data_IF_552096058721
#
_entry.id   IF_552096058721
#
_cell.length_a   1.000
_cell.length_b   1.000
_cell.length_c   1.000
_cell.angle_alpha   90.00
_cell.angle_beta   90.00
_cell.angle_gamma   90.00
#
_symmetry.space_group_name_H-M   'P 1'
#
loop_
_entity.id
_entity.type
_entity.pdbx_description
1 polymer ?
#
# COMPACT_ATOMS: atom_id res chain seq x y z
N UNK A 1 19.79 -29.65 5.13
CA UNK A 1 18.48 -29.02 5.34
C UNK A 1 17.57 -28.52 5.21
N UNK A 2 16.42 -29.33 5.05
CA UNK A 2 15.37 -29.31 4.21
C UNK A 2 14.49 -28.17 4.34
N UNK A 3 14.82 -27.19 3.22
CA UNK A 3 13.82 -26.01 3.18
C UNK A 3 11.96 -26.60 3.06
N UNK A 4 11.22 -26.35 4.21
CA UNK A 4 10.18 -26.50 3.96
C UNK A 4 9.57 -25.83 3.20
N UNK A 5 9.40 -26.00 1.87
CA UNK A 5 8.10 -25.56 0.96
C UNK A 5 7.06 -25.84 1.59
N UNK A 6 6.67 -24.49 2.29
CA UNK A 6 5.49 -24.65 2.68
C UNK A 6 4.27 -24.06 1.23
N UNK A 7 3.72 -25.07 0.67
CA UNK A 7 2.91 -24.65 -0.04
C UNK A 7 1.33 -24.31 0.36
N UNK A 8 1.24 -23.03 0.54
CA UNK A 8 0.18 -22.30 1.35
C UNK A 8 -1.02 -23.11 0.49
N UNK A 9 -1.80 -24.48 1.05
CA UNK A 9 -2.93 -25.15 0.83
C UNK A 9 -4.11 -23.92 1.25
N UNK A 10 -4.69 -22.73 0.49
CA UNK A 10 -5.52 -22.14 0.69
C UNK A 10 -6.60 -22.82 1.14
N UNK A 11 -7.27 -22.46 2.32
CA UNK A 11 -8.29 -23.43 3.00
C UNK A 11 -9.72 -22.38 2.39
N UNK A 12 -9.29 -21.04 1.98
CA UNK A 12 -10.59 -20.38 1.63
C UNK A 12 -11.21 -19.84 0.43
N UNK A 13 -12.02 -19.98 0.16
CA UNK A 13 -13.12 -20.08 -1.39
C UNK A 13 -13.27 -18.13 -1.61
N UNK A 14 -13.10 -18.09 -2.73
CA UNK A 14 -13.44 -17.12 -3.45
C UNK A 14 -12.39 -15.46 -2.88
N UNK A 15 -12.14 -14.61 -3.49
CA UNK A 15 -11.21 -13.61 -3.27
C UNK A 15 -11.35 -12.46 -2.08
N UNK A 16 -12.43 -12.62 -1.59
CA UNK A 16 -12.97 -11.52 -0.52
C UNK A 16 -12.76 -12.12 0.56
N UNK A 17 -13.15 -13.98 0.40
CA UNK A 17 -12.70 -14.05 1.77
C UNK A 17 -11.15 -14.09 2.33
N UNK A 18 -10.49 -14.14 1.36
CA UNK A 18 -8.90 -14.20 0.82
C UNK A 18 -8.79 -13.34 1.28
N UNK A 19 -8.96 -11.77 1.65
CA UNK A 19 -9.10 -10.43 1.87
C UNK A 19 -9.23 -10.10 3.07
N UNK A 20 -10.26 -11.06 3.31
CA UNK A 20 -10.53 -10.38 4.31
C UNK A 20 -9.83 -11.20 5.89
N UNK A 21 -9.53 -12.20 5.68
CA UNK A 21 -8.60 -13.10 6.15
C UNK A 21 -7.31 -12.15 6.16
N UNK A 22 -6.77 -11.93 4.91
CA UNK A 22 -5.49 -11.22 4.94
C UNK A 22 -5.27 -9.64 6.06
N UNK A 23 -6.37 -9.07 5.92
CA UNK A 23 -6.81 -8.38 6.85
C UNK A 23 -6.67 -8.28 8.29
N UNK A 24 -7.28 -9.57 8.88
CA UNK A 24 -7.52 -9.52 10.25
C UNK A 24 -6.08 -10.44 10.63
N UNK A 25 -5.61 -11.00 9.59
CA UNK A 25 -4.11 -11.60 10.04
C UNK A 25 -2.91 -10.26 10.05
N UNK A 26 -2.99 -9.49 9.25
CA UNK A 26 -1.96 -8.25 9.31
C UNK A 26 -2.77 -7.26 10.77
N UNK A 27 -4.03 -7.37 10.90
CA UNK A 27 -4.51 -6.49 12.18
C UNK A 27 -3.76 -7.23 14.07
N UNK A 28 -3.45 -8.95 13.79
CA UNK A 28 -3.15 -9.32 14.30
C UNK A 28 -1.77 -9.55 14.59
N UNK A 29 -1.04 -9.69 13.77
CA UNK A 29 0.08 -9.48 13.73
C UNK A 29 0.92 -8.14 13.88
N UNK A 30 0.29 -7.00 13.71
CA UNK A 30 0.56 -5.53 13.50
C UNK A 30 0.12 -4.60 15.09
N UNK A 31 -1.44 -4.69 15.47
CA UNK A 31 -2.22 -4.32 16.05
C UNK A 31 -2.86 -4.66 17.14
N UNK A 32 -2.09 -5.28 17.79
CA UNK A 32 -2.42 -5.79 19.17
C UNK A 32 -3.44 -5.22 19.88
N UNK A 33 -3.29 -3.56 20.22
CA UNK A 33 -3.93 -2.93 20.60
C UNK A 33 -4.60 -1.88 20.26
N UNK A 34 -4.48 -1.80 19.06
CA UNK A 34 -5.26 -0.48 17.89
C UNK A 34 -6.34 -1.17 18.02
N UNK A 35 -6.70 -2.17 17.97
CA UNK A 35 -8.58 -2.44 17.79
C UNK A 35 -9.35 -2.40 18.98
N UNK A 36 -8.61 -1.76 20.20
CA UNK A 36 -9.07 -2.13 21.60
C UNK A 36 -9.94 -0.55 22.33
N UNK A 37 -11.43 -0.85 21.76
CA UNK A 37 -12.13 0.33 22.17
C UNK A 37 -12.13 1.13 20.64
N UNK A 38 -11.71 0.81 19.64
CA UNK A 38 -11.76 1.40 18.16
C UNK A 38 -12.47 1.31 17.37
N UNK A 39 -13.36 1.95 16.71
CA UNK A 39 -13.99 1.41 15.52
C UNK A 39 -13.29 0.97 14.22
N UNK A 40 -13.79 -0.47 13.67
CA UNK A 40 -12.78 -0.65 12.89
C UNK A 40 -13.99 -0.30 11.26
N UNK A 41 -13.38 -0.19 10.16
CA UNK A 41 -14.66 0.11 9.04
C UNK A 41 -14.26 -0.51 7.85
N UNK A 42 -14.28 -1.80 7.73
CA UNK A 42 -14.30 -3.02 6.30
C UNK A 42 -15.17 -2.47 5.44
N UNK A 43 -14.61 -1.06 4.17
CA UNK A 43 -15.43 -0.79 3.23
C UNK A 43 -14.62 -1.76 2.42
N UNK A 44 -15.51 -1.96 0.96
CA UNK A 44 -14.98 -2.23 -0.30
C UNK A 44 -14.59 -1.11 -0.81
N UNK A 45 -14.06 -0.25 -0.44
CA UNK A 45 -13.87 1.68 -1.08
C UNK A 45 -14.07 1.50 -2.44
N UNK A 46 -14.97 1.97 -2.96
CA UNK A 46 -14.94 2.41 -4.71
C UNK A 46 -15.24 3.73 -3.98
N UNK A 47 -14.01 4.79 -4.43
CA UNK A 47 -14.02 6.15 -5.02
C UNK A 47 -12.52 7.01 -5.13
N UNK A 48 -12.33 7.06 -6.47
CA UNK A 48 -11.22 7.34 -7.21
C UNK A 48 -9.87 8.16 -6.62
N UNK A 49 -8.69 7.64 -7.80
CA UNK A 49 -8.07 8.41 -8.59
C UNK A 49 -8.04 7.52 -9.70
N UNK A 50 -8.38 8.00 -10.61
CA UNK A 50 -8.54 7.31 -12.06
C UNK A 50 -9.28 6.82 -13.03
N UNK A 51 -9.61 5.20 -11.91
CA UNK A 51 -10.32 4.28 -12.96
C UNK A 51 -11.06 3.29 -11.60
N UNK A 52 -12.14 3.37 -12.13
CA UNK A 52 -13.30 2.83 -10.88
C UNK A 52 -13.54 1.59 -11.04
N UNK A 53 -13.19 0.69 -12.33
CA UNK A 53 -13.41 -0.66 -12.88
C UNK A 53 -12.26 -1.52 -12.92
N UNK A 54 -11.42 -1.35 -11.64
CA UNK A 54 -10.14 -2.49 -11.91
C UNK A 54 -9.74 -2.76 -10.37
N UNK A 55 -11.03 -3.12 -9.70
CA UNK A 55 -10.99 -3.93 -8.63
C UNK A 55 -11.23 -5.28 -8.64
N UNK A 56 -9.95 -6.01 -8.21
CA UNK A 56 -10.25 -8.01 -8.50
C UNK A 56 -10.75 -8.03 -7.54
N UNK A 57 -11.67 -9.62 -7.21
CA UNK A 57 -12.28 -10.02 -6.44
C UNK A 57 -11.57 -10.06 -5.41
N UNK A 58 -10.19 -10.47 -5.40
CA UNK A 58 -9.06 -10.49 -4.79
C UNK A 58 -8.67 -9.39 -4.07
N UNK A 59 -9.00 -8.07 -4.41
CA UNK A 59 -8.42 -6.79 -3.59
C UNK A 59 -9.51 -6.62 -2.35
N UNK A 60 -8.89 -6.41 -1.40
CA UNK A 60 -9.61 -5.83 0.33
C UNK A 60 -8.58 -4.41 0.24
N UNK A 61 -9.41 -3.50 0.08
CA UNK A 61 -9.20 -2.25 1.05
C UNK A 61 -9.86 -1.98 2.40
N UNK A 62 -8.93 -1.70 3.73
CA UNK A 62 -9.32 -1.60 4.57
C UNK A 62 -9.16 -0.22 5.45
N UNK A 63 -9.80 0.87 5.80
CA UNK A 63 -9.47 1.39 6.77
C UNK A 63 -9.66 1.50 7.75
N UNK A 64 -8.73 1.90 8.76
CA UNK A 64 -8.99 2.02 10.36
C UNK A 64 -9.16 3.41 10.60
N UNK A 65 -10.40 3.32 11.51
CA UNK A 65 -10.61 4.52 11.76
C UNK A 65 -10.75 4.77 13.41
N UNK A 66 -10.12 6.01 14.01
CA UNK A 66 -9.87 6.53 15.46
C UNK A 66 -10.83 7.99 15.27
N UNK A 67 -11.67 7.72 16.00
CA UNK A 67 -12.39 9.58 16.27
C UNK A 67 -12.37 9.88 14.88
N UNK A 68 -13.05 9.73 13.79
CA UNK A 68 -13.19 9.62 12.88
C UNK A 68 -12.30 10.16 11.54
N UNK A 69 -10.24 10.05 12.23
CA UNK A 69 -9.90 10.24 11.51
C UNK A 69 -8.69 8.61 10.78
N UNK A 70 -8.67 8.70 9.22
CA UNK A 70 -7.85 7.35 9.30
C UNK A 70 -6.52 7.45 9.50
N UNK A 71 -6.45 6.17 10.44
CA UNK A 71 -4.79 5.94 11.27
C UNK A 71 -4.11 4.71 10.17
N UNK A 72 -5.11 4.03 9.68
CA UNK A 72 -4.47 2.83 8.43
C UNK A 72 -5.27 2.57 7.36
N UNK A 73 -4.71 2.17 6.32
CA UNK A 73 -5.53 1.73 5.11
C UNK A 73 -4.55 0.59 4.76
N UNK A 74 -4.94 -0.70 4.55
CA UNK A 74 -4.47 -1.48 4.30
C UNK A 74 -5.07 -2.21 3.27
N UNK A 75 -4.30 -2.41 2.46
CA UNK A 75 -4.36 -2.98 1.08
C UNK A 75 -3.79 -4.38 1.07
N UNK A 76 -4.46 -5.21 0.77
CA UNK A 76 -4.52 -6.99 0.65
C UNK A 76 -4.20 -7.44 -0.69
N UNK A 77 -3.60 -8.25 -1.21
CA UNK A 77 -3.38 -8.85 -2.79
C UNK A 77 -3.33 -10.29 -2.06
N UNK A 78 -3.97 -10.97 -3.15
CA UNK A 78 -4.06 -12.37 -2.32
C UNK A 78 -3.64 -13.07 -4.37
N UNK A 79 -2.49 -12.60 -4.93
CA UNK A 79 -2.48 -13.41 -6.31
C UNK A 79 -0.94 -13.68 -6.48
N UNK A 80 -0.55 -14.27 -7.43
CA UNK A 80 0.78 -15.28 -7.91
C UNK A 80 1.53 -13.98 -8.92
N UNK A 81 0.59 -13.09 -9.70
CA UNK A 81 1.44 -12.03 -10.61
C UNK A 81 0.41 -10.95 -11.17
N UNK A 82 0.04 -10.49 -9.49
CA UNK A 82 -1.23 -9.08 -10.29
C UNK A 82 -0.23 -7.79 -9.73
N UNK A 83 0.80 -8.06 -8.68
CA UNK A 83 1.52 -6.56 -8.39
C UNK A 83 2.35 -6.43 -9.52
N UNK A 84 2.15 -5.73 -10.49
CA UNK A 84 2.95 -5.23 -11.65
C UNK A 84 3.13 -3.66 -11.46
N UNK A 85 3.77 -3.21 -12.83
CA UNK A 85 4.01 -1.52 -12.81
C UNK A 85 2.61 -0.99 -13.03
N UNK A 86 1.45 -1.08 -13.66
CA UNK A 86 0.65 -0.69 -13.63
C UNK A 86 0.00 -0.87 -12.45
N UNK A 87 -0.42 -1.51 -11.60
CA UNK A 87 -0.79 -1.91 -10.36
C UNK A 87 -0.18 -0.83 -9.31
N UNK A 88 1.36 -0.81 -9.26
CA UNK A 88 2.10 0.31 -8.22
C UNK A 88 1.42 1.60 -8.53
N UNK A 89 1.58 1.96 -10.28
CA UNK A 89 1.32 3.37 -10.25
C UNK A 89 -0.13 3.72 -10.29
N UNK A 90 -1.43 3.00 -10.90
CA UNK A 90 -2.42 3.44 -10.43
C UNK A 90 -3.11 3.48 -9.15
N UNK A 91 -2.63 2.09 -8.74
CA UNK A 91 -3.34 2.18 -7.14
C UNK A 91 -2.25 2.66 -5.71
N UNK A 92 -0.90 2.00 -5.98
CA UNK A 92 -0.10 2.72 -4.66
C UNK A 92 0.13 4.02 -5.07
N UNK A 93 1.24 4.65 -5.93
CA UNK A 93 1.06 6.34 -6.41
C UNK A 93 0.16 7.22 -6.85
N UNK A 94 -0.76 6.49 -7.64
CA UNK A 94 -1.78 7.71 -7.60
C UNK A 94 -2.95 7.71 -7.38
N UNK A 95 -3.46 6.54 -6.17
CA UNK A 95 -4.82 6.32 -5.61
C UNK A 95 -3.98 6.48 -3.86
N UNK A 96 -3.11 5.37 -3.10
CA UNK A 96 -2.71 5.42 -2.25
C UNK A 96 -1.87 6.64 -1.55
N UNK A 97 -1.04 6.83 -1.99
CA UNK A 97 -0.32 8.24 -1.71
C UNK A 97 -0.45 9.46 -2.07
N UNK A 98 -1.78 9.61 -2.54
CA UNK A 98 -2.77 11.12 -3.03
C UNK A 98 -3.64 10.63 -2.17
N UNK A 99 -4.57 9.73 -1.17
CA UNK A 99 -5.10 9.54 -0.23
C UNK A 99 -4.50 9.47 1.18
N UNK A 100 -3.41 9.48 1.19
CA UNK A 100 -2.99 9.65 2.49
C UNK A 100 -2.48 11.05 3.27
N UNK A 101 -2.56 10.89 4.28
CA UNK A 101 -1.73 12.44 4.89
C UNK A 101 -0.56 11.86 5.80
N UNK A 102 -0.07 10.96 5.65
CA UNK A 102 1.30 10.53 5.93
C UNK A 102 1.58 8.74 5.00
N UNK A 103 2.80 8.69 5.62
CA UNK A 103 3.15 7.40 4.53
C UNK A 103 3.29 6.31 5.73
N UNK A 104 2.90 6.59 6.79
CA UNK A 104 2.87 5.58 7.83
C UNK A 104 1.27 4.97 7.99
N UNK A 105 0.38 5.63 7.15
CA UNK A 105 -1.08 5.38 7.09
C UNK A 105 -1.24 4.21 6.16
N UNK A 106 -0.41 4.25 4.88
CA UNK A 106 -0.49 2.55 4.14
C UNK A 106 0.33 1.63 4.74
N UNK A 107 -0.61 0.20 4.39
CA UNK A 107 -0.14 -1.08 4.66
C UNK A 107 -0.44 -1.56 3.06
N UNK A 108 0.50 -2.56 2.37
CA UNK A 108 0.00 -3.57 1.42
C UNK A 108 0.32 -4.75 1.97
N UNK A 109 -0.16 -5.69 1.98
CA UNK A 109 0.24 -6.80 2.02
C UNK A 109 -0.20 -8.17 0.99
N UNK A 110 1.01 -8.27 0.35
CA UNK A 110 1.31 -9.33 -0.90
C UNK A 110 1.06 -10.73 -0.77
N UNK A 111 0.01 -11.87 -1.05
CA UNK A 111 0.12 -13.18 -0.73
C UNK A 111 0.23 -13.64 -1.78
N UNK A 112 1.15 -14.37 -2.04
CA UNK A 112 1.16 -16.04 -3.03
C UNK A 112 2.32 -14.86 -4.52
N UNK A 113 2.77 -13.67 -4.49
CA UNK A 113 3.91 -12.88 -5.18
C UNK A 113 4.48 -12.41 -4.23
N UNK A 114 6.03 -12.44 -4.93
CA UNK A 114 7.56 -12.18 -3.76
C UNK A 114 7.34 -10.65 -4.76
N UNK A 115 6.90 -9.52 -4.01
CA UNK A 115 7.56 -8.26 -4.46
C UNK A 115 8.24 -7.36 -3.55
N UNK A 116 9.44 -6.99 -4.01
CA UNK A 116 10.69 -7.06 -3.85
C UNK A 116 10.57 -5.52 -3.43
N UNK A 117 11.69 -5.15 -2.58
CA UNK A 117 12.01 -3.80 -3.22
C UNK A 117 12.94 -3.49 -4.61
N UNK A 118 13.71 -4.14 -4.96
CA UNK A 118 14.18 -4.27 -6.16
C UNK A 118 13.30 -3.45 -7.59
N UNK A 119 12.06 -4.28 -7.12
CA UNK A 119 10.62 -4.33 -8.01
C UNK A 119 10.21 -2.89 -8.01
N UNK A 120 9.91 -2.58 -7.02
CA UNK A 120 9.61 -1.42 -6.29
C UNK A 120 10.05 0.18 -7.09
N UNK A 121 11.65 -0.66 -6.61
CA UNK A 121 12.57 0.69 -7.30
C UNK A 121 12.88 0.66 -8.47
N UNK A 122 12.53 -0.34 -9.39
CA UNK A 122 12.32 -0.43 -11.41
C UNK A 122 11.19 0.09 -11.62
N UNK A 123 10.56 0.38 -11.06
CA UNK A 123 8.73 0.68 -11.19
C UNK A 123 8.92 2.35 -11.15
N UNK A 124 9.80 2.51 -9.74
CA UNK A 124 9.51 4.07 -9.31
C UNK A 124 10.38 5.00 -10.80
N UNK A 125 11.59 4.26 -10.41
CA UNK A 125 12.70 4.93 -11.60
C UNK A 125 11.99 5.11 -13.26
N UNK A 126 10.99 3.74 -13.48
CA UNK A 126 10.44 3.73 -15.17
C UNK A 126 10.16 5.81 -15.77
N UNK A 127 10.09 5.78 -16.63
CA UNK A 127 9.58 7.00 -17.40
C UNK A 127 8.25 7.28 -16.49
N UNK A 128 6.91 6.24 -16.65
CA UNK A 128 5.89 6.20 -16.10
C UNK A 128 5.56 6.48 -14.51
N UNK A 129 6.25 5.72 -13.64
CA UNK A 129 6.74 5.52 -12.20
C UNK A 129 7.00 6.77 -12.27
N UNK A 130 8.08 7.49 -12.25
CA UNK A 130 8.48 9.14 -12.62
C UNK A 130 7.19 10.23 -12.60
N UNK A 131 6.60 10.10 -13.64
CA UNK A 131 5.48 10.99 -14.02
C UNK A 131 3.98 11.11 -13.28
N UNK A 132 4.27 9.52 -12.75
CA UNK A 132 3.10 9.32 -11.68
C UNK A 132 3.58 9.90 -10.34
N UNK A 133 4.86 10.48 -9.80
CA UNK A 133 5.64 11.10 -8.93
C UNK A 133 5.12 12.31 -9.09
N UNK A 134 5.61 12.77 -10.19
CA UNK A 134 5.09 14.28 -10.65
C UNK A 134 3.40 14.75 -10.54
N UNK A 135 2.68 13.64 -10.55
CA UNK A 135 1.65 14.01 -10.36
C UNK A 135 0.67 13.90 -9.39
N UNK A 136 1.77 13.78 -8.41
CA UNK A 136 1.10 14.10 -6.74
C UNK A 136 1.22 15.62 -6.14
N UNK A 137 1.98 16.43 -6.98
CA UNK A 137 3.00 17.12 -7.00
C UNK A 137 3.40 17.83 -5.52
N UNK A 138 3.62 18.60 -4.96
CA UNK A 138 5.00 18.69 -4.06
C UNK A 138 4.31 18.99 -2.24
N UNK A 139 3.24 19.61 -2.67
CA UNK A 139 2.19 20.22 -1.69
C UNK A 139 1.60 18.53 -0.90
N UNK A 140 1.02 17.63 -1.81
CA UNK A 140 1.49 16.03 -1.49
C UNK A 140 1.97 15.72 -0.91
N UNK A 141 3.47 15.31 -1.16
CA UNK A 141 4.83 15.06 -0.91
C UNK A 141 5.11 15.42 0.24
N UNK A 142 4.61 16.78 0.46
CA UNK A 142 4.89 18.03 1.88
C UNK A 142 4.01 17.22 2.70
N UNK A 143 3.19 16.80 2.66
CA UNK A 143 1.99 16.12 3.56
C UNK A 143 2.38 14.82 3.75
N UNK A 144 3.51 14.02 3.07
CA UNK A 144 3.49 12.68 3.19
C UNK A 144 5.13 12.46 4.06
N UNK A 145 5.74 13.58 3.38
CA UNK A 145 7.00 13.87 3.99
C UNK A 145 7.64 15.04 5.09
N UNK A 146 6.19 15.55 5.91
CA UNK A 146 6.13 16.35 7.08
C UNK A 146 7.70 17.27 7.55
N UNK A 147 8.79 16.37 7.50
CA UNK A 147 9.91 16.72 7.85
C UNK A 147 11.02 16.93 7.00
N UNK A 148 10.60 17.39 5.85
CA UNK A 148 11.90 17.46 4.57
C UNK A 148 11.72 19.18 4.73
N UNK A 149 12.31 19.86 5.25
CA UNK A 149 12.71 21.23 5.44
C UNK A 149 13.02 21.88 4.01
N UNK A 150 13.55 20.68 3.08
CA UNK A 150 14.43 21.39 1.97
C UNK A 150 13.33 20.42 0.67
N UNK A 151 12.61 20.11 0.86
CA UNK A 151 11.28 19.85 -0.48
C UNK A 151 11.30 20.67 -1.11
N UNK A 152 11.53 21.08 -2.58
CA UNK A 152 10.56 22.30 -3.44
C UNK A 152 9.94 21.56 -4.58
N UNK A 153 9.50 22.14 -5.55
CA UNK A 153 9.14 22.19 -6.90
C UNK A 153 9.98 21.08 -7.54
N UNK A 154 11.26 21.56 -7.48
CA UNK A 154 12.48 20.83 -8.21
C UNK A 154 12.76 19.82 -8.14
N UNK A 155 12.80 19.52 -6.61
CA UNK A 155 13.24 17.93 -6.00
C UNK A 155 11.96 16.56 -5.81
N UNK A 156 11.15 17.65 -5.40
CA UNK A 156 10.22 16.44 -4.71
C UNK A 156 10.39 15.07 -5.13
N UNK A 157 9.93 15.08 -6.34
CA UNK A 157 9.82 13.69 -7.47
C UNK A 157 11.10 13.03 -6.82
N UNK A 158 12.29 13.50 -7.01
CA UNK A 158 13.68 12.37 -6.16
C UNK A 158 13.90 12.46 -5.15
N UNK A 159 13.31 13.54 -4.05
CA UNK A 159 13.20 12.96 -2.50
C UNK A 159 12.08 11.94 -2.22
N UNK A 160 10.37 11.72 -2.42
CA UNK A 160 9.72 11.10 -2.51
C UNK A 160 10.44 9.58 -3.29
N UNK A 161 11.10 9.62 -4.33
CA UNK A 161 11.80 8.19 -4.78
C UNK A 161 12.74 7.66 -3.86
N UNK A 162 13.58 8.85 -3.31
CA UNK A 162 14.79 7.93 -1.61
C UNK A 162 14.27 7.57 -1.32
N UNK A 163 12.87 8.51 -0.23
CA UNK A 163 12.08 7.80 0.51
C UNK A 163 11.69 6.77 0.28
N UNK A 164 10.93 6.56 -0.74
CA UNK A 164 10.00 4.96 -0.78
C UNK A 164 10.98 3.79 -1.11
N UNK A 165 12.76 4.30 -1.57
CA UNK A 165 13.45 2.88 -1.92
C UNK A 165 14.37 2.82 -0.43
N UNK A 166 14.00 3.60 0.55
CA UNK A 166 14.75 2.99 2.10
C UNK A 166 14.21 1.86 2.62
N UNK A 167 14.77 1.07 3.02
CA UNK A 167 14.56 -0.65 3.24
C UNK A 167 13.21 -0.44 4.12
N UNK A 168 13.94 0.49 5.46
CA UNK A 168 12.98 0.86 6.77
C UNK A 168 11.31 1.09 5.76
N UNK A 169 11.48 1.99 5.17
CA UNK A 169 10.20 2.66 4.13
C UNK A 169 9.00 1.41 3.68
N UNK A 170 10.42 1.04 2.69
CA UNK A 170 9.86 -0.47 2.27
C UNK A 170 9.44 -1.68 2.76
N UNK A 171 9.73 -1.75 4.13
CA UNK A 171 9.17 -3.33 5.31
C UNK A 171 8.24 -2.22 5.69
N UNK A 172 7.81 -1.16 5.89
CA UNK A 172 6.75 -0.16 7.10
C UNK A 172 5.57 -0.46 6.23
N UNK A 173 5.74 -0.58 4.79
CA UNK A 173 4.64 -0.33 3.58
C UNK A 173 4.07 -1.97 3.56
N UNK A 174 5.29 -2.80 2.73
CA UNK A 174 5.05 -3.76 1.98
C UNK A 174 5.16 -5.12 2.96
N UNK A 175 5.79 -4.75 3.98
CA UNK A 175 6.63 -6.22 4.71
C UNK A 175 5.89 -6.59 5.86
#
# INVERSE_FOLDING_TARGET
MNKLNKSYNDPLKGGNSKGAHGVLKTLDDEFDNLLKGNSIKFEKRVENARDINSMSAEDLTVELLIDGQIIKRIEVKYCTNCVDEKTIIKQFIERDLYNATNINQIKWKVYGQDFTKSDLQTILSSADGKKALEGLGVDKVKQLLPKDEFLTNQNFVQRILENLERKEVFNLIFK
#
